data_IF_689568846979
#
_entry.id   IF_689568846979
#
_cell.length_a   1.000
_cell.length_b   1.000
_cell.length_c   1.000
_cell.angle_alpha   90.00
_cell.angle_beta   90.00
_cell.angle_gamma   90.00
#
_symmetry.space_group_name_H-M   'P 1'
#
loop_
_entity.id
_entity.type
_entity.pdbx_description
1 polymer ?
#
# COMPACT_ATOMS: atom_id res chain seq x y z
N UNK A 1 -27.12 1.95 3.25
CA UNK A 1 -25.82 1.40 2.71
C UNK A 1 -25.76 0.30 3.61
N UNK A 2 -25.01 -0.69 3.29
CA UNK A 2 -24.66 -1.69 4.08
C UNK A 2 -23.74 -1.32 5.71
N UNK A 3 -23.74 -1.44 6.87
CA UNK A 3 -23.18 -0.72 7.90
C UNK A 3 -21.24 -0.94 7.46
N UNK A 4 -20.63 -2.05 6.62
CA UNK A 4 -19.07 -1.92 6.25
C UNK A 4 -18.99 -0.55 5.45
N UNK A 5 -19.72 -0.65 4.40
CA UNK A 5 -19.83 0.30 3.27
C UNK A 5 -19.68 2.14 4.16
N UNK A 6 -20.48 1.88 5.27
CA UNK A 6 -20.02 3.75 5.84
C UNK A 6 -19.17 3.45 6.57
N UNK A 7 -18.43 2.41 7.40
CA UNK A 7 -17.22 2.27 8.08
C UNK A 7 -16.40 2.22 7.00
N UNK A 8 -16.05 2.14 5.99
CA UNK A 8 -15.18 1.95 4.96
C UNK A 8 -14.97 3.30 4.54
N UNK A 9 -16.09 4.26 4.21
CA UNK A 9 -15.82 5.75 3.49
C UNK A 9 -15.44 6.49 4.70
N UNK A 10 -15.99 6.51 6.16
CA UNK A 10 -15.72 7.42 6.94
C UNK A 10 -14.36 6.83 7.20
N UNK A 11 -13.71 6.27 7.29
CA UNK A 11 -12.15 6.11 7.27
C UNK A 11 -11.09 6.18 6.29
N UNK A 12 -11.56 6.33 5.12
CA UNK A 12 -10.88 6.76 3.95
C UNK A 12 -10.86 8.02 4.43
N UNK A 13 -11.94 8.62 4.45
CA UNK A 13 -12.38 10.20 4.36
C UNK A 13 -11.88 10.95 5.49
N UNK A 14 -11.68 10.26 6.33
CA UNK A 14 -10.54 10.75 7.72
C UNK A 14 -9.14 10.84 7.65
N UNK A 15 -9.09 9.60 7.01
CA UNK A 15 -7.52 9.73 6.94
C UNK A 15 -6.33 10.07 6.01
N UNK A 16 -7.41 10.34 4.40
CA UNK A 16 -6.44 10.84 3.31
C UNK A 16 -6.38 12.07 3.42
N UNK A 17 -6.90 13.05 3.88
CA UNK A 17 -5.74 14.59 4.35
C UNK A 17 -4.56 14.18 5.01
N UNK A 18 -4.80 13.29 5.94
CA UNK A 18 -3.22 13.34 6.26
C UNK A 18 -2.28 12.47 5.42
N UNK A 19 -2.50 11.57 4.87
CA UNK A 19 -1.66 11.17 3.47
C UNK A 19 -0.95 11.84 2.57
N UNK A 20 -2.47 13.12 2.13
CA UNK A 20 -1.51 13.85 1.13
C UNK A 20 -0.61 14.79 1.77
N UNK A 21 -0.86 15.52 3.04
CA UNK A 21 0.14 16.27 3.48
C UNK A 21 1.81 15.13 3.88
N UNK A 22 1.87 13.73 4.13
CA UNK A 22 2.53 13.02 4.05
C UNK A 22 3.54 12.96 3.04
N UNK A 23 2.81 12.51 1.85
CA UNK A 23 3.14 12.73 0.50
C UNK A 23 3.65 13.71 -0.10
N UNK A 24 3.40 15.23 0.40
CA UNK A 24 3.76 16.15 -0.20
C UNK A 24 5.22 16.29 0.51
N UNK A 25 5.58 16.37 2.22
CA UNK A 25 6.47 16.70 2.49
C UNK A 25 7.90 15.18 2.12
N UNK A 26 7.02 14.17 2.11
CA UNK A 26 8.12 13.27 1.68
C UNK A 26 8.28 13.17 0.08
N UNK A 27 7.76 13.81 -1.07
CA UNK A 27 8.31 14.04 -2.40
C UNK A 27 9.38 15.15 -2.36
N UNK A 28 8.95 16.71 -1.13
CA UNK A 28 10.12 17.04 -1.05
C UNK A 28 11.35 16.91 0.05
N UNK A 29 11.32 16.15 0.64
CA UNK A 29 13.00 15.44 0.86
C UNK A 29 13.22 14.05 0.18
N UNK A 30 12.85 13.52 -0.97
CA UNK A 30 13.43 12.28 -2.30
C UNK A 30 13.39 11.55 -1.41
N UNK A 31 12.50 10.73 -0.75
CA UNK A 31 12.44 9.41 -0.13
C UNK A 31 12.86 8.42 -1.18
N UNK A 32 12.89 7.50 -0.62
CA UNK A 32 13.70 5.79 -1.31
C UNK A 32 12.44 5.20 -1.81
N UNK A 33 12.57 3.75 -2.51
CA UNK A 33 11.52 3.19 -2.58
C UNK A 33 11.12 2.37 -1.66
N UNK A 34 11.80 1.84 -0.51
CA UNK A 34 11.67 1.53 0.62
C UNK A 34 10.72 2.25 1.35
N UNK A 35 11.45 3.45 1.67
CA UNK A 35 10.31 4.40 2.55
C UNK A 35 9.03 4.53 1.69
N UNK A 36 9.00 4.31 0.25
CA UNK A 36 7.56 4.63 -0.19
C UNK A 36 6.66 3.06 -0.09
N UNK A 37 7.41 2.02 -0.17
CA UNK A 37 6.58 0.79 0.29
C UNK A 37 6.06 0.81 1.65
N UNK A 38 7.05 1.40 2.36
CA UNK A 38 6.73 1.57 3.89
C UNK A 38 5.19 2.24 4.00
N UNK A 39 5.11 3.79 3.43
CA UNK A 39 4.09 4.36 3.44
C UNK A 39 2.88 3.87 2.46
N UNK A 40 3.13 3.25 1.67
CA UNK A 40 2.21 1.94 0.68
C UNK A 40 1.16 0.91 1.62
N UNK A 41 2.44 0.47 2.98
CA UNK A 41 1.92 -0.46 3.69
C UNK A 41 1.24 -0.09 4.94
N UNK A 42 1.54 1.69 5.11
CA UNK A 42 0.28 2.22 6.15
C UNK A 42 -0.80 2.33 5.36
N UNK A 43 -0.66 3.11 4.36
CA UNK A 43 -2.30 3.33 3.79
C UNK A 43 -3.19 1.77 3.66
N UNK A 44 -2.76 1.12 3.47
CA UNK A 44 -3.30 0.02 3.41
C UNK A 44 -4.03 -0.31 4.48
N UNK A 45 -3.30 -0.26 5.83
CA UNK A 45 -3.94 -0.56 7.21
C UNK A 45 -4.59 1.06 7.76
N UNK A 46 -4.21 2.14 7.64
CA UNK A 46 -5.01 3.28 7.78
C UNK A 46 -6.00 3.87 7.03
N UNK A 47 -6.55 3.36 6.00
CA UNK A 47 -7.08 3.50 5.12
C UNK A 47 -8.42 2.22 4.70
N UNK A 48 -7.31 1.58 4.10
CA UNK A 48 -8.09 0.30 3.72
C UNK A 48 -8.70 -0.72 4.73
N UNK A 49 -7.85 -1.12 5.77
CA UNK A 49 -8.53 -1.44 6.84
C UNK A 49 -7.48 -2.94 6.82
N UNK A 50 -6.74 -2.58 6.05
CA UNK A 50 -5.88 -4.35 6.22
C UNK A 50 -5.15 -4.20 7.33
N UNK A 51 -4.59 -5.55 7.75
CA UNK A 51 -3.50 -5.65 9.37
C UNK A 51 -2.58 -5.51 8.62
N UNK A 52 -1.60 -4.03 8.65
CA UNK A 52 0.01 -4.54 8.60
C UNK A 52 0.67 -5.27 9.20
N UNK A 53 0.63 -6.01 9.86
CA UNK A 53 1.43 -6.77 10.43
C UNK A 53 0.94 -8.06 9.61
N UNK A 54 -0.42 -8.39 9.83
CA UNK A 54 -0.99 -9.90 9.36
C UNK A 54 -1.31 -10.11 7.90
N UNK A 55 -2.15 -8.61 7.64
CA UNK A 55 -2.53 -9.01 6.15
C UNK A 55 -1.61 -8.95 5.08
N UNK A 56 -0.65 -7.70 5.32
CA UNK A 56 0.11 -6.94 4.45
C UNK A 56 1.42 -7.42 4.34
N UNK A 57 2.24 -8.53 3.61
CA UNK A 57 3.51 -9.35 3.69
C UNK A 57 4.67 -8.25 2.40
N UNK A 58 5.54 -8.39 2.66
CA UNK A 58 6.88 -8.26 1.88
C UNK A 58 7.28 -9.34 0.86
N UNK A 59 8.10 -8.73 -0.07
CA UNK A 59 9.20 -9.92 -0.58
C UNK A 59 8.30 -11.33 -0.85
N UNK A 60 7.16 -11.31 -1.28
CA UNK A 60 6.50 -12.23 -1.79
C UNK A 60 6.87 -13.51 -3.12
N UNK A 61 7.54 -14.33 -3.03
CA UNK A 61 7.96 -14.84 -3.95
C UNK A 61 6.64 -15.74 -4.57
N UNK A 62 6.68 -15.00 -6.33
CA UNK A 62 5.41 -15.52 -7.51
C UNK A 62 6.49 -15.93 -8.04
N UNK A 63 6.72 -17.78 -8.54
CA UNK A 63 7.68 -17.87 -9.78
C UNK A 63 9.08 -17.65 -9.73
N UNK A 64 9.56 -17.63 -8.90
CA UNK A 64 10.91 -16.82 -9.15
C UNK A 64 11.20 -15.44 -9.37
N UNK A 65 10.40 -14.81 -8.89
CA UNK A 65 10.52 -13.02 -8.71
C UNK A 65 9.91 -12.36 -7.38
N UNK A 66 9.83 -11.57 -6.61
CA UNK A 66 9.43 -11.23 -5.56
C UNK A 66 8.68 -10.11 -5.65
N UNK A 67 6.95 -9.64 -5.25
CA UNK A 67 6.50 -8.69 -5.52
C UNK A 67 7.07 -7.85 -3.94
N UNK A 68 6.61 -6.66 -4.21
CA UNK A 68 6.97 -5.56 -3.03
C UNK A 68 6.41 -5.40 -1.69
N UNK A 69 5.08 -5.77 -2.07
CA UNK A 69 3.89 -6.13 -1.10
C UNK A 69 2.93 -7.39 -1.54
N UNK A 70 2.37 -8.35 -0.90
CA UNK A 70 1.40 -8.93 -1.25
C UNK A 70 0.63 -8.65 0.27
N UNK A 71 -0.72 -8.87 -0.79
CA UNK A 71 -2.13 -8.47 0.13
C UNK A 71 -3.18 -10.07 0.73
N UNK A 72 -2.71 -10.30 1.64
CA UNK A 72 -3.65 -11.77 2.14
C UNK A 72 -4.77 -11.74 2.83
N UNK A 73 -5.68 -12.36 2.62
CA UNK A 73 -7.07 -12.84 3.37
C UNK A 73 -7.07 -14.19 3.15
N UNK A 74 -7.21 -14.97 4.72
CA UNK A 74 -7.38 -15.65 5.30
C UNK A 74 -5.90 -16.73 4.91
N UNK A 75 -5.33 -16.36 4.94
CA UNK A 75 -4.18 -16.55 5.30
C UNK A 75 -3.22 -16.68 3.62
N UNK A 76 -3.83 -16.62 2.31
CA UNK A 76 -3.88 -16.42 1.24
C UNK A 76 -3.36 -15.36 -0.01
N UNK A 77 -2.46 -14.96 -0.59
CA UNK A 77 -2.27 -13.63 -1.22
C UNK A 77 -3.50 -13.47 -1.97
N UNK A 78 -4.06 -12.94 -2.12
CA UNK A 78 -5.15 -12.21 -2.85
C UNK A 78 -4.87 -11.37 -4.11
N UNK A 79 -3.98 -10.27 -3.81
CA UNK A 79 -3.08 -9.53 -4.87
C UNK A 79 -1.90 -8.78 -4.33
N UNK A 80 -0.97 -8.47 -5.00
CA UNK A 80 0.21 -8.14 -5.30
C UNK A 80 -0.11 -6.42 -5.40
N UNK A 81 1.14 -5.62 -4.79
CA UNK A 81 1.40 -4.15 -5.16
C UNK A 81 2.58 -4.34 -5.46
N UNK A 82 2.92 -3.98 -6.45
CA UNK A 82 4.39 -3.21 -7.13
C UNK A 82 4.52 -1.99 -6.50
N UNK A 83 5.46 -1.30 -6.31
CA UNK A 83 5.78 0.34 -5.43
C UNK A 83 6.88 0.76 -6.30
N UNK A 84 7.27 1.65 -6.57
CA UNK A 84 8.52 2.76 -6.72
C UNK A 84 8.61 3.70 -6.21
N UNK A 85 9.48 4.37 -6.59
CA UNK A 85 10.04 5.83 -5.56
C UNK A 85 8.74 6.51 -6.33
N UNK A 86 8.75 7.58 -4.92
CA UNK A 86 7.64 8.59 -5.03
C UNK A 86 8.22 9.80 -6.17
N UNK A 87 7.28 9.86 -7.29
CA UNK A 87 7.49 10.33 -8.52
C UNK A 87 8.14 9.34 -10.13
N UNK A 88 8.35 8.57 -9.78
CA UNK A 88 8.50 7.37 -10.59
C UNK A 88 7.31 6.73 -11.16
N UNK A 89 7.27 6.79 -12.68
CA UNK A 89 6.66 6.09 -13.37
C UNK A 89 6.45 4.62 -13.09
N UNK A 90 5.26 3.98 -13.17
CA UNK A 90 5.19 2.58 -13.27
C UNK A 90 5.23 2.35 -14.61
N UNK A 91 6.10 0.86 -14.95
CA UNK A 91 5.86 0.52 -16.65
C UNK A 91 5.63 -0.65 -16.26
N UNK A 92 5.18 -1.07 -17.76
CA UNK A 92 4.45 -2.71 -17.65
C UNK A 92 5.30 -3.72 -17.53
N UNK A 93 6.78 -3.61 -17.54
CA UNK A 93 8.15 -4.65 -17.18
C UNK A 93 8.28 -4.55 -15.83
N UNK A 94 7.56 -3.52 -14.98
CA UNK A 94 7.95 -3.45 -13.20
C UNK A 94 7.01 -4.79 -13.10
N UNK A 95 5.77 -4.56 -13.42
CA UNK A 95 4.80 -5.62 -13.07
C UNK A 95 4.97 -7.04 -13.61
N UNK A 96 4.43 -7.86 -12.22
CA UNK A 96 5.20 -9.13 -12.15
C UNK A 96 3.70 -10.21 -13.02
#
# INVERSE_FOLDING_TARGET
>A
MPKYEDRAKARIRSGVPRFVRVLEAAGQRGITEADTVALVRQIMGDLLGYDPILDVTGEYELRGRYADLAVKMDGKPRFFAEVKALGRKLRPQDVQ
#
